data_IF_758645273851
#
_entry.id   IF_758645273851
#
_cell.length_a   1.000
_cell.length_b   1.000
_cell.length_c   1.000
_cell.angle_alpha   90.00
_cell.angle_beta   90.00
_cell.angle_gamma   90.00
#
_symmetry.space_group_name_H-M   'P 1'
#
loop_
_entity.id
_entity.type
_entity.pdbx_description
1 polymer ?
#
# COMPACT_ATOMS: atom_id res chain seq x y z
N UNK A 1 23.02 -19.90 -12.98
CA UNK A 1 22.97 -19.27 -11.78
C UNK A 1 22.50 -18.18 -11.32
N UNK A 2 22.60 -16.81 -12.30
CA UNK A 2 22.00 -15.47 -12.05
C UNK A 2 20.00 -16.36 -11.96
N UNK A 3 20.12 -17.18 -13.13
CA UNK A 3 18.22 -17.16 -12.76
C UNK A 3 17.96 -18.02 -11.60
N UNK A 4 18.68 -18.91 -11.24
CA UNK A 4 18.30 -19.33 -10.01
C UNK A 4 18.26 -18.90 -8.39
N UNK A 5 19.49 -17.26 -8.29
CA UNK A 5 19.04 -16.53 -7.69
C UNK A 5 17.94 -15.51 -7.70
N UNK A 6 17.07 -15.67 -9.22
CA UNK A 6 16.36 -14.20 -9.16
C UNK A 6 15.28 -15.40 -8.81
N UNK A 7 15.46 -16.53 -9.32
CA UNK A 7 14.06 -17.48 -8.93
C UNK A 7 13.66 -17.65 -7.17
N UNK A 8 14.92 -17.65 -6.54
CA UNK A 8 14.57 -17.67 -5.40
C UNK A 8 14.11 -16.33 -4.62
N UNK A 9 14.70 -15.34 -5.22
CA UNK A 9 14.44 -13.70 -4.62
C UNK A 9 12.82 -13.84 -5.01
N UNK A 10 12.13 -14.39 -6.10
CA UNK A 10 10.59 -14.64 -6.45
C UNK A 10 10.19 -15.16 -5.29
N UNK A 11 10.71 -16.38 -5.36
CA UNK A 11 10.08 -17.18 -4.00
C UNK A 11 10.00 -16.62 -3.28
N UNK A 12 10.81 -15.83 -2.18
CA UNK A 12 10.69 -15.34 -1.00
C UNK A 12 9.89 -14.33 -1.09
N UNK A 13 9.51 -13.44 -2.44
CA UNK A 13 8.50 -12.64 -2.33
C UNK A 13 7.11 -13.49 -2.12
N UNK A 14 7.05 -14.17 -3.11
CA UNK A 14 5.39 -14.87 -2.99
C UNK A 14 5.25 -15.71 -1.46
N UNK A 15 6.23 -15.79 -0.70
CA UNK A 15 6.08 -16.34 0.61
C UNK A 15 5.64 -14.89 1.14
N UNK A 16 6.17 -14.03 1.49
CA UNK A 16 5.92 -13.07 2.50
C UNK A 16 4.67 -12.50 1.53
N UNK A 17 3.90 -12.48 0.29
CA UNK A 17 2.44 -12.05 -0.42
C UNK A 17 1.80 -12.92 0.81
N UNK A 18 2.04 -14.20 0.63
CA UNK A 18 0.86 -15.33 0.95
C UNK A 18 0.61 -14.90 2.87
N UNK A 19 1.68 -14.33 3.46
CA UNK A 19 2.25 -14.08 4.78
C UNK A 19 1.20 -12.96 5.34
N UNK A 20 1.12 -11.90 4.53
CA UNK A 20 0.17 -10.77 4.64
C UNK A 20 -1.35 -10.96 4.54
N UNK A 21 -1.66 -10.19 6.18
CA UNK A 21 -3.11 -10.25 6.58
C UNK A 21 -3.76 -9.47 5.61
N UNK A 22 -5.18 -9.13 6.46
CA UNK A 22 -5.90 -8.03 5.59
C UNK A 22 -5.21 -7.02 4.83
N UNK A 23 -5.53 -6.48 4.17
CA UNK A 23 -5.11 -5.19 3.46
C UNK A 23 -5.71 -4.65 3.06
N UNK A 24 -6.09 -3.16 2.54
CA UNK A 24 -6.54 -2.22 2.09
C UNK A 24 -5.94 -0.67 1.10
N UNK A 25 -6.24 -0.40 0.40
CA UNK A 25 -5.76 0.54 -0.46
C UNK A 25 -6.24 1.90 0.98
N UNK A 26 -5.37 3.04 0.58
CA UNK A 26 -6.22 4.43 1.30
C UNK A 26 -5.24 5.27 1.93
N UNK A 27 -5.82 6.33 2.11
CA UNK A 27 -4.47 6.95 3.49
C UNK A 27 -5.64 7.90 4.48
N UNK A 28 -4.83 7.07 5.54
CA UNK A 28 -5.12 7.38 7.05
C UNK A 28 -5.20 8.80 7.51
N UNK A 29 -5.94 9.85 7.43
CA UNK A 29 -5.03 11.31 8.15
C UNK A 29 -6.23 11.71 9.00
N UNK A 30 -5.53 12.44 10.07
CA UNK A 30 -5.89 12.91 11.69
C UNK A 30 -6.61 14.18 11.97
N UNK A 31 -7.78 14.60 11.53
CA UNK A 31 -7.78 15.68 11.70
C UNK A 31 -8.88 16.46 13.15
N UNK A 32 -8.54 17.89 13.21
CA UNK A 32 -9.05 18.73 14.01
C UNK A 32 -10.01 19.77 13.17
N UNK A 33 -11.17 19.95 14.11
CA UNK A 33 -12.60 20.64 13.30
C UNK A 33 -13.08 21.25 14.70
N UNK A 34 -13.80 22.34 14.62
CA UNK A 34 -14.57 23.53 15.07
C UNK A 34 -15.70 22.88 15.10
N UNK A 35 -16.40 22.86 16.57
CA UNK A 35 -18.02 22.39 16.21
C UNK A 35 -18.64 23.93 15.81
N UNK A 36 -20.29 23.90 15.52
CA UNK A 36 -20.97 25.27 15.28
C UNK A 36 -22.06 25.21 16.37
N UNK A 37 -21.46 24.43 17.87
CA UNK A 37 -22.17 25.37 18.57
C UNK A 37 -22.08 26.23 19.53
N UNK A 38 -22.80 26.86 19.84
CA UNK A 38 -22.57 28.15 19.97
C UNK A 38 -21.61 28.12 21.72
N UNK A 39 -20.70 28.42 22.16
CA UNK A 39 -20.25 28.91 23.75
C UNK A 39 -18.86 27.77 23.63
N UNK A 40 -19.37 26.84 22.40
CA UNK A 40 -18.09 25.74 22.88
C UNK A 40 -16.64 25.89 22.65
N UNK A 41 -15.39 25.63 23.46
CA UNK A 41 -14.32 25.97 23.26
C UNK A 41 -13.84 25.84 22.18
N UNK A 42 -13.96 25.03 21.52
CA UNK A 42 -13.28 25.38 19.68
C UNK A 42 -13.52 27.04 19.21
N UNK A 43 -14.49 27.73 19.89
CA UNK A 43 -14.55 28.82 18.76
C UNK A 43 -14.44 29.57 19.94
N UNK A 44 -13.87 29.23 20.82
CA UNK A 44 -13.20 30.94 21.55
C UNK A 44 -12.25 31.26 20.84
N UNK A 45 -12.09 33.00 20.68
CA UNK A 45 -11.44 33.50 19.85
C UNK A 45 -9.48 33.44 19.78
N UNK A 46 -9.42 33.57 21.35
CA UNK A 46 -7.99 33.55 21.93
C UNK A 46 -7.59 32.32 21.84
N UNK A 47 -8.32 30.90 22.21
CA UNK A 47 -7.58 29.80 22.37
C UNK A 47 -8.42 28.85 21.78
N UNK A 48 -8.46 28.57 20.54
CA UNK A 48 -9.77 27.91 19.91
C UNK A 48 -9.42 26.36 20.43
N UNK A 49 -10.18 25.55 21.29
CA UNK A 49 -9.63 23.82 21.07
C UNK A 49 -10.82 22.98 20.13
N UNK A 50 -9.85 23.09 18.92
CA UNK A 50 -10.89 22.41 18.55
C UNK A 50 -11.28 20.51 18.67
N UNK A 51 -12.46 20.49 17.99
CA UNK A 51 -12.62 18.78 18.56
C UNK A 51 -11.58 18.32 17.44
N UNK A 52 -11.61 16.47 18.42
CA UNK A 52 -10.15 16.06 17.95
C UNK A 52 -10.01 15.34 18.35
N UNK A 53 -9.09 14.12 17.79
CA UNK A 53 -8.60 14.12 16.95
C UNK A 53 -10.01 12.94 16.10
N UNK A 54 -10.37 13.33 15.00
CA UNK A 54 -11.13 12.58 13.92
C UNK A 54 -10.40 12.02 13.05
N UNK A 55 -10.43 10.61 12.54
CA UNK A 55 -9.70 10.30 11.91
C UNK A 55 -10.48 9.57 10.25
N UNK A 56 -9.65 10.14 9.04
CA UNK A 56 -10.65 9.75 7.64
C UNK A 56 -9.85 8.92 7.12
N UNK A 57 -10.26 8.26 6.65
CA UNK A 57 -9.75 7.79 5.65
C UNK A 57 -10.28 7.71 3.86
N UNK A 58 -9.61 8.09 3.37
CA UNK A 58 -9.51 8.19 2.22
C UNK A 58 -9.08 7.52 1.04
N UNK A 59 -9.65 6.83 0.10
CA UNK A 59 -9.26 5.29 -0.79
C UNK A 59 -9.95 5.90 -2.27
N UNK A 60 -9.56 5.60 -2.87
CA UNK A 60 -10.16 5.11 -4.71
C UNK A 60 -10.01 3.78 -5.16
N UNK A 61 -11.21 3.56 -5.72
CA UNK A 61 -11.34 2.33 -6.40
C UNK A 61 -12.05 1.97 -6.91
N UNK A 62 -11.68 1.32 -8.67
CA UNK A 62 -12.19 1.30 -9.68
C UNK A 62 -12.98 2.67 -10.08
N UNK A 63 -12.09 3.91 -10.08
CA UNK A 63 -12.34 5.01 -10.68
C UNK A 63 -13.47 5.72 -9.40
N UNK A 64 -14.07 5.54 -8.22
CA UNK A 64 -14.63 6.34 -7.31
C UNK A 64 -12.97 6.39 -6.10
N UNK A 65 -13.71 7.64 -5.49
CA UNK A 65 -12.82 8.01 -4.51
C UNK A 65 -13.83 8.26 -3.45
N UNK A 66 -13.04 7.64 -2.16
CA UNK A 66 -14.49 8.00 -1.28
C UNK A 66 -13.62 8.00 0.23
N UNK A 67 -14.19 8.76 0.98
CA UNK A 67 -13.84 9.25 2.39
C UNK A 67 -14.52 8.97 3.65
N UNK A 68 -14.18 8.49 4.34
CA UNK A 68 -15.11 7.71 5.45
C UNK A 68 -14.46 8.38 6.81
N UNK A 69 -15.06 8.67 7.98
CA UNK A 69 -14.75 8.61 9.41
C UNK A 69 -14.87 7.03 9.84
N UNK A 70 -13.39 7.29 10.05
CA UNK A 70 -12.83 5.97 11.38
C UNK A 70 -12.99 6.36 12.64
N UNK A 71 -13.42 5.28 13.05
CA UNK A 71 -14.09 5.27 14.70
C UNK A 71 -12.59 4.84 15.62
N UNK A 72 -12.56 5.53 16.70
CA UNK A 72 -11.06 5.17 17.06
C UNK A 72 -10.43 4.04 17.51
N UNK A 73 -11.24 3.34 17.68
CA UNK A 73 -11.28 1.92 18.42
C UNK A 73 -10.86 1.11 17.09
N UNK A 74 -11.19 1.21 15.83
CA UNK A 74 -10.56 0.79 14.25
C UNK A 74 -9.32 1.50 13.86
N UNK A 75 -8.46 2.12 14.73
CA UNK A 75 -7.74 3.11 14.17
C UNK A 75 -6.49 2.18 13.59
N UNK A 76 -6.36 1.34 14.82
CA UNK A 76 -5.32 0.49 14.97
C UNK A 76 -5.34 -0.64 13.84
N UNK A 77 -6.58 -1.19 13.41
CA UNK A 77 -6.86 -2.43 12.43
C UNK A 77 -6.62 -1.72 11.01
N UNK A 78 -6.96 -0.47 10.83
CA UNK A 78 -6.85 0.47 9.53
C UNK A 78 -5.71 0.30 9.03
N UNK A 79 -4.04 1.08 10.14
CA UNK A 79 -2.80 1.32 10.18
C UNK A 79 -2.77 0.07 9.47
N UNK A 80 -2.98 -1.12 9.93
CA UNK A 80 -2.42 -2.57 9.46
C UNK A 80 -2.95 -2.78 8.30
N UNK A 81 -3.99 -2.74 8.22
CA UNK A 81 -3.89 -3.01 7.29
C UNK A 81 -3.94 -1.95 5.56
N UNK A 82 -3.34 -0.86 6.02
CA UNK A 82 -2.74 0.21 4.96
C UNK A 82 -1.37 -0.10 4.76
N UNK A 83 -0.48 -1.05 6.32
CA UNK A 83 0.86 -1.07 5.87
C UNK A 83 0.82 -2.47 5.04
N UNK A 84 0.01 -3.29 4.93
CA UNK A 84 -0.01 -4.67 4.75
C UNK A 84 -0.22 -4.50 3.19
N UNK A 85 -1.39 -3.06 2.76
CA UNK A 85 -1.41 -2.85 1.18
C UNK A 85 -0.41 -2.21 0.40
N UNK A 86 0.70 -1.06 1.20
CA UNK A 86 1.98 -0.92 0.82
C UNK A 86 2.12 -1.86 0.33
N UNK A 87 3.35 -2.86 1.33
CA UNK A 87 4.40 -3.96 1.71
C UNK A 87 3.64 -4.71 0.15
N UNK A 88 2.76 -4.82 0.12
CA UNK A 88 1.86 -5.87 -0.95
C UNK A 88 2.62 -4.98 -1.89
N UNK A 89 2.34 -3.57 -2.25
CA UNK A 89 2.55 -2.93 -3.35
C UNK A 89 3.53 -3.03 -3.84
N UNK A 90 4.93 -2.66 -2.60
CA UNK A 90 6.61 -3.55 -2.93
C UNK A 90 6.70 -4.22 -4.20
N UNK A 91 6.39 -5.37 -2.86
CA UNK A 91 6.27 -6.49 -3.04
C UNK A 91 6.38 -7.31 -4.63
N UNK A 92 4.88 -6.90 -4.91
CA UNK A 92 4.33 -7.02 -6.23
C UNK A 92 5.42 -6.39 -7.11
N UNK A 93 5.69 -5.02 -7.10
CA UNK A 93 6.75 -4.05 -8.23
C UNK A 93 8.19 -4.74 -7.89
N UNK A 94 8.64 -5.11 -6.97
CA UNK A 94 9.74 -6.33 -7.12
C UNK A 94 9.84 -7.38 -8.01
N UNK A 95 8.60 -8.13 -8.02
CA UNK A 95 8.74 -9.38 -8.19
C UNK A 95 7.94 -8.42 -9.83
N UNK A 96 8.04 -7.91 -10.38
CA UNK A 96 7.38 -7.61 -11.56
C UNK A 96 8.88 -7.49 -12.32
N UNK A 97 9.45 -6.91 -11.50
CA UNK A 97 11.02 -6.31 -11.96
C UNK A 97 11.98 -7.50 -12.19
N UNK A 98 11.41 -7.84 -11.34
CA UNK A 98 12.55 -9.57 -10.84
C UNK A 98 12.06 -10.48 -12.53
N UNK A 99 10.66 -10.63 -12.87
CA UNK A 99 10.34 -11.30 -13.52
C UNK A 99 10.65 -11.11 -14.97
N UNK A 100 10.57 -9.65 -14.87
CA UNK A 100 11.25 -9.24 -16.27
C UNK A 100 12.23 -9.67 -16.06
N UNK A 101 13.86 -8.95 -15.69
CA UNK A 101 15.04 -9.52 -16.09
C UNK A 101 15.17 -10.94 -16.23
N UNK A 102 14.33 -11.98 -15.60
CA UNK A 102 14.13 -13.28 -15.55
C UNK A 102 13.59 -13.44 -17.18
N UNK A 103 12.62 -12.87 -17.45
CA UNK A 103 12.07 -13.54 -19.36
C UNK A 103 13.21 -12.72 -20.10
N UNK A 104 13.93 -11.47 -19.57
CA UNK A 104 14.74 -11.41 -20.54
C UNK A 104 16.13 -12.15 -21.00
N UNK A 105 16.47 -12.75 -20.11
CA UNK A 105 17.44 -13.69 -19.65
C UNK A 105 17.13 -14.52 -20.58
N UNK A 106 16.07 -14.98 -20.55
CA UNK A 106 15.27 -16.47 -21.32
C UNK A 106 15.53 -16.51 -22.82
N UNK A 107 15.01 -15.19 -22.59
CA UNK A 107 14.70 -14.83 -24.80
C UNK A 107 16.35 -14.58 -25.28
N UNK A 108 16.90 -14.18 -24.22
CA UNK A 108 18.85 -13.89 -24.96
C UNK A 108 19.08 -15.10 -24.84
N UNK A 109 19.00 -16.28 -24.34
CA UNK A 109 19.25 -17.22 -24.65
C UNK A 109 18.49 -18.26 -25.45
N UNK A 110 17.55 -18.30 -25.87
CA UNK A 110 16.95 -18.63 -27.23
C UNK A 110 17.04 -18.16 -28.07
N UNK A 111 17.37 -17.18 -28.37
CA UNK A 111 17.71 -16.39 -29.57
C UNK A 111 19.52 -16.81 -29.55
N UNK A 112 20.29 -17.10 -28.72
CA UNK A 112 21.92 -17.68 -29.06
C UNK A 112 21.99 -19.16 -29.51
N UNK A 113 20.63 -19.78 -28.96
CA UNK A 113 20.44 -21.09 -29.27
C UNK A 113 20.00 -21.34 -30.57
N UNK A 114 18.84 -20.34 -30.94
CA UNK A 114 18.58 -20.72 -32.49
C UNK A 114 19.65 -20.12 -33.54
N UNK A 115 20.76 -18.88 -33.26
CA UNK A 115 22.11 -18.59 -33.88
C UNK A 115 22.99 -19.64 -33.74
N UNK A 116 23.30 -20.40 -32.88
CA UNK A 116 24.11 -21.90 -33.07
C UNK A 116 23.63 -23.15 -33.76
N UNK A 117 22.14 -22.73 -33.86
CA UNK A 117 21.82 -23.94 -34.84
C UNK A 117 21.49 -23.65 -36.21
N UNK A 118 22.03 -22.72 -36.98
CA UNK A 118 22.26 -21.96 -38.27
C UNK A 118 23.60 -22.23 -38.44
#
# INVERSE_FOLDING_TARGET
MQEKRIEQQIERIRSELTALGPMRPGTLSRQYAACQKPGCACIDPVKPKKHGPFYQLSYSHQGKSTTRFVRPGYVVQIKKELAAYKRFRELTQKWVALALTLSQMRLEQARRQEDQKK
#
